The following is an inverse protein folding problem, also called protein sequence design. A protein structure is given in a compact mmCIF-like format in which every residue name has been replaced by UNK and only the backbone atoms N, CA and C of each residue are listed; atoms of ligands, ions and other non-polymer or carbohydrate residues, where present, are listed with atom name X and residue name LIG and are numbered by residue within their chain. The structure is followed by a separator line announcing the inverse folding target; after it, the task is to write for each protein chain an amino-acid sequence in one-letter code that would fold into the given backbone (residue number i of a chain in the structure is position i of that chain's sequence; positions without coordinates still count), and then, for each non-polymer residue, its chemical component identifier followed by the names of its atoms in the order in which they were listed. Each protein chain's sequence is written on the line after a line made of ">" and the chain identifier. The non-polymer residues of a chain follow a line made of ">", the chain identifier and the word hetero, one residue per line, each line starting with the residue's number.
data_IF_640324595969
#
_entry.id   IF_640324595969
#
_cell.length_a   1.000
_cell.length_b   1.000
_cell.length_c   1.000
_cell.angle_alpha   90.00
_cell.angle_beta   90.00
_cell.angle_gamma   90.00
#
_symmetry.space_group_name_H-M   'P 1'
#
loop_
_entity.id
_entity.type
_entity.pdbx_description
1 polymer ?
#
# COMPACT_ATOMS: atom_id res chain seq x y z
N UNK A 1 36.23 -19.45 1.57
CA UNK A 1 35.64 -20.96 1.25
C UNK A 1 34.73 -21.15 2.13
N UNK A 2 33.19 -21.73 1.60
CA UNK A 2 32.38 -22.51 2.75
C UNK A 2 32.96 -23.80 3.41
N UNK A 3 32.92 -23.84 4.51
CA UNK A 3 33.10 -25.15 5.81
C UNK A 3 32.36 -26.23 4.94
N UNK A 4 32.70 -27.89 4.86
CA UNK A 4 31.44 -28.15 4.73
C UNK A 4 30.68 -28.95 5.92
N UNK A 5 30.98 -28.75 6.72
CA UNK A 5 29.52 -28.76 7.62
C UNK A 5 28.76 -27.23 7.46
N UNK A 6 29.07 -25.97 6.96
CA UNK A 6 28.43 -25.44 6.95
C UNK A 6 27.31 -25.60 5.18
N UNK A 7 27.78 -26.17 4.43
CA UNK A 7 27.15 -26.60 3.49
C UNK A 7 26.06 -27.85 3.94
N UNK A 8 26.53 -28.92 4.59
CA UNK A 8 25.65 -29.91 5.35
C UNK A 8 24.53 -29.75 5.99
N UNK A 9 24.70 -28.36 6.32
CA UNK A 9 23.89 -27.76 7.15
C UNK A 9 22.48 -27.09 6.37
N UNK A 10 23.02 -26.22 5.44
CA UNK A 10 22.36 -25.33 4.68
C UNK A 10 21.54 -26.63 3.71
N UNK A 11 22.53 -27.52 3.18
CA UNK A 11 21.51 -28.52 2.50
C UNK A 11 20.33 -29.30 3.07
N UNK A 12 20.59 -29.31 4.49
CA UNK A 12 19.87 -29.61 5.38
C UNK A 12 18.43 -29.21 5.55
N UNK A 13 18.75 -27.96 5.89
CA UNK A 13 17.65 -26.49 6.09
C UNK A 13 17.07 -26.78 4.64
N UNK A 14 17.39 -26.32 3.26
CA UNK A 14 16.72 -26.61 2.27
C UNK A 14 15.95 -27.62 2.12
N UNK A 15 16.37 -28.74 2.31
CA UNK A 15 15.85 -30.19 2.15
C UNK A 15 13.91 -30.22 3.51
N UNK A 16 14.51 -29.75 4.01
CA UNK A 16 13.42 -29.12 5.03
C UNK A 16 12.45 -28.14 4.84
N UNK A 17 13.03 -27.29 4.27
CA UNK A 17 12.37 -25.90 3.55
C UNK A 17 11.29 -26.37 2.41
N UNK A 18 11.62 -27.58 1.47
CA UNK A 18 11.28 -27.28 0.08
C UNK A 18 9.40 -27.90 0.93
N UNK A 19 9.28 -28.87 1.66
CA UNK A 19 7.87 -28.76 1.93
C UNK A 19 6.80 -27.43 2.13
N UNK A 20 7.47 -26.45 3.01
CA UNK A 20 7.12 -25.35 3.59
C UNK A 20 6.40 -24.71 2.36
N UNK A 21 7.87 -24.50 1.61
CA UNK A 21 7.76 -23.91 0.57
C UNK A 21 7.05 -24.01 -0.25
N UNK A 22 6.55 -25.44 -0.91
CA UNK A 22 5.94 -25.87 -1.90
C UNK A 22 4.29 -25.79 -1.60
N UNK A 23 4.51 -25.93 -0.10
CA UNK A 23 2.49 -25.52 0.12
C UNK A 23 2.72 -24.28 -0.03
N UNK A 24 3.15 -23.20 0.67
CA UNK A 24 3.17 -21.39 0.09
C UNK A 24 3.25 -21.31 -1.43
N UNK A 25 3.69 -21.60 -1.94
CA UNK A 25 3.85 -21.44 -3.37
C UNK A 25 2.13 -22.31 -3.84
N UNK A 26 1.72 -23.35 -3.35
CA UNK A 26 0.60 -23.84 -4.26
C UNK A 26 -0.58 -23.08 -3.68
N UNK A 27 -0.42 -23.13 -2.39
CA UNK A 27 -1.55 -21.69 -2.10
C UNK A 27 -1.93 -20.15 -2.73
N UNK A 28 -0.80 -19.70 -2.92
CA UNK A 28 -0.50 -18.51 -3.39
C UNK A 28 -1.07 -18.68 -4.98
N UNK A 29 -0.54 -20.04 -5.77
CA UNK A 29 -0.79 -20.32 -7.15
C UNK A 29 -2.38 -20.32 -7.08
N UNK A 30 -3.30 -21.03 -6.15
CA UNK A 30 -4.03 -21.33 -6.40
C UNK A 30 -5.02 -20.20 -6.14
N UNK A 31 -4.76 -19.04 -5.56
CA UNK A 31 -5.77 -18.04 -4.99
C UNK A 31 -5.80 -17.01 -6.35
N UNK A 32 -4.47 -17.18 -6.97
CA UNK A 32 -4.34 -16.21 -8.19
C UNK A 32 -5.45 -16.62 -9.42
N UNK A 33 -5.89 -15.54 -10.24
CA UNK A 33 -6.55 -15.77 -11.50
C UNK A 33 -5.15 -16.66 -12.47
N UNK A 34 -6.16 -18.08 -12.76
CA UNK A 34 -5.41 -19.11 -14.11
C UNK A 34 -4.80 -18.38 -15.18
N UNK A 35 -5.34 -17.26 -15.36
CA UNK A 35 -5.43 -16.62 -16.39
C UNK A 35 -3.34 -15.82 -16.48
N UNK A 36 -3.51 -15.22 -15.21
CA UNK A 36 -2.08 -15.02 -14.54
C UNK A 36 -0.84 -15.77 -14.59
N UNK A 37 -1.58 -16.87 -14.29
CA UNK A 37 -0.51 -18.12 -13.34
C UNK A 37 -0.27 -18.18 -14.83
N UNK A 38 -0.80 -18.85 -15.80
CA UNK A 38 0.35 -19.08 -17.35
C UNK A 38 1.07 -18.26 -17.93
N UNK A 39 0.47 -16.91 -17.70
CA UNK A 39 1.23 -15.90 -18.36
C UNK A 39 2.67 -15.77 -17.46
N UNK A 40 2.44 -15.87 -16.43
CA UNK A 40 3.77 -16.12 -15.58
C UNK A 40 4.98 -17.18 -15.50
N UNK A 41 4.18 -18.82 -16.10
CA UNK A 41 5.07 -19.70 -16.21
C UNK A 41 5.75 -19.65 -17.69
N UNK A 42 4.58 -19.03 -18.77
CA UNK A 42 5.40 -18.68 -19.38
C UNK A 42 6.32 -17.66 -20.09
N UNK A 43 6.27 -16.75 -19.12
CA UNK A 43 7.46 -16.02 -18.58
C UNK A 43 8.38 -16.32 -18.30
N UNK A 44 8.60 -17.04 -17.27
CA UNK A 44 9.50 -17.53 -16.45
C UNK A 44 10.43 -18.40 -17.47
N UNK A 45 9.51 -19.57 -17.89
CA UNK A 45 10.26 -20.21 -19.01
C UNK A 45 11.20 -19.71 -19.82
N UNK A 46 10.33 -18.36 -20.45
CA UNK A 46 11.58 -17.96 -21.68
C UNK A 46 12.87 -17.18 -20.86
N UNK A 47 12.79 -16.78 -19.74
CA UNK A 47 13.23 -15.92 -18.93
C UNK A 47 14.81 -16.83 -19.01
N UNK A 48 14.35 -17.76 -18.31
CA UNK A 48 15.64 -19.08 -17.70
C UNK A 48 16.25 -19.58 -19.48
N UNK A 49 15.48 -19.48 -20.23
CA UNK A 49 15.91 -20.40 -21.17
C UNK A 49 17.31 -19.50 -21.94
N UNK A 50 16.17 -17.99 -21.69
CA UNK A 50 17.88 -16.47 -22.62
C UNK A 50 18.34 -15.99 -21.16
N UNK A 51 18.39 -16.69 -20.20
CA UNK A 51 19.29 -15.86 -18.93
C UNK A 51 20.81 -15.85 -19.58
N UNK A 52 21.47 -16.91 -19.90
CA UNK A 52 22.47 -17.02 -20.63
C UNK A 52 22.92 -16.06 -21.15
N UNK A 53 22.25 -15.79 -22.17
CA UNK A 53 22.37 -15.07 -23.53
C UNK A 53 22.17 -13.18 -23.07
N UNK A 54 20.88 -13.34 -22.98
CA UNK A 54 20.66 -11.72 -22.17
C UNK A 54 20.20 -11.86 -20.69
N UNK A 55 20.92 -11.14 -19.67
CA UNK A 55 20.83 -11.21 -18.56
C UNK A 55 19.57 -10.46 -18.04
N UNK A 56 19.35 -9.52 -19.23
CA UNK A 56 18.01 -8.78 -18.85
C UNK A 56 16.36 -9.53 -18.89
N UNK A 57 16.36 -10.90 -19.37
CA UNK A 57 15.66 -12.15 -19.20
C UNK A 57 15.32 -12.03 -17.91
N UNK A 58 16.00 -11.89 -17.09
CA UNK A 58 15.62 -12.17 -15.72
C UNK A 58 14.85 -11.16 -14.86
N UNK A 59 15.10 -9.69 -15.10
CA UNK A 59 13.99 -8.80 -15.17
C UNK A 59 12.73 -8.86 -15.09
N UNK A 60 12.15 -10.01 -14.87
CA UNK A 60 10.79 -10.41 -14.68
C UNK A 60 10.34 -10.59 -12.98
N UNK A 61 11.95 -10.82 -12.71
CA UNK A 61 11.48 -11.47 -10.69
C UNK A 61 11.43 -10.22 -10.45
N UNK A 62 11.85 -8.35 -11.10
CA UNK A 62 12.13 -7.47 -10.14
C UNK A 62 10.56 -6.89 -10.23
N UNK A 63 10.57 -6.66 -9.00
CA UNK A 63 9.53 -6.28 -8.18
C UNK A 63 8.67 -4.85 -8.91
N UNK A 64 8.47 -4.28 -10.19
CA UNK A 64 8.10 -3.12 -10.89
C UNK A 64 7.12 -2.68 -10.09
N UNK A 65 6.61 -1.68 -9.21
CA UNK A 65 5.70 -1.27 -8.58
C UNK A 65 5.60 0.26 -9.46
N UNK A 66 4.30 -0.05 -10.07
CA UNK A 66 4.40 1.28 -10.47
C UNK A 66 3.70 2.56 -9.68
N UNK A 67 4.25 3.74 -9.03
CA UNK A 67 3.83 4.83 -8.16
C UNK A 67 2.72 4.84 -8.40
N UNK A 68 2.06 4.70 -7.33
CA UNK A 68 0.22 5.27 -7.19
C UNK A 68 0.18 6.66 -7.14
N UNK A 69 -0.93 6.95 -8.18
CA UNK A 69 -1.18 8.78 -8.48
C UNK A 69 -1.54 9.20 -7.31
N UNK A 70 -0.17 10.21 -6.72
CA UNK A 70 -0.98 10.51 -5.84
C UNK A 70 -2.56 11.31 -5.28
N UNK A 71 -2.79 12.02 -3.75
CA UNK A 71 -4.27 12.06 -4.00
C UNK A 71 -3.77 13.36 -4.67
N UNK A 72 -2.72 14.39 -4.70
CA UNK A 72 -2.64 15.65 -5.25
C UNK A 72 -2.81 15.44 -6.93
N UNK A 73 -2.52 14.23 -7.32
CA UNK A 73 -2.58 14.48 -8.96
C UNK A 73 -4.11 13.79 -9.42
N UNK A 74 -5.17 13.28 -8.04
CA UNK A 74 -5.94 12.72 -8.23
C UNK A 74 -7.07 13.81 -8.14
N UNK A 75 -6.84 14.59 -7.69
CA UNK A 75 -7.43 15.92 -7.15
C UNK A 75 -7.32 16.80 -8.11
N UNK A 76 -5.82 16.98 -8.96
CA UNK A 76 -6.13 17.71 -10.05
C UNK A 76 -6.60 17.29 -11.24
N UNK A 77 -6.76 16.25 -11.25
CA UNK A 77 -7.62 15.64 -12.50
C UNK A 77 -9.15 15.79 -12.42
N UNK A 78 -9.59 15.25 -10.93
CA UNK A 78 -10.93 15.99 -11.30
C UNK A 78 -11.23 17.30 -11.11
N UNK A 79 -10.48 18.51 -10.51
CA UNK A 79 -10.54 19.53 -10.89
C UNK A 79 -10.62 20.24 -12.40
N UNK A 80 -9.49 19.47 -13.13
CA UNK A 80 -9.55 19.55 -14.60
C UNK A 80 -10.64 19.13 -15.44
N UNK A 81 -11.15 18.15 -15.11
CA UNK A 81 -12.26 17.26 -15.64
C UNK A 81 -14.02 17.94 -15.27
N UNK A 82 -14.15 18.47 -14.10
CA UNK A 82 -15.47 19.10 -13.62
C UNK A 82 -15.73 20.60 -14.05
N UNK A 83 -14.28 21.07 -14.91
CA UNK A 83 -14.33 22.51 -15.27
C UNK A 83 -15.28 22.36 -17.18
N UNK A 84 -15.17 21.21 -17.77
CA UNK A 84 -15.19 20.88 -19.27
C UNK A 84 -16.53 20.07 -19.20
N UNK A 85 -17.35 19.89 -18.84
CA UNK A 85 -18.95 18.90 -18.93
C UNK A 85 -20.23 19.79 -19.33
N UNK A 86 -20.57 19.98 -20.28
CA UNK A 86 -21.91 21.13 -20.82
C UNK A 86 -23.16 20.61 -20.50
N UNK A 87 -23.57 21.99 -19.71
CA UNK A 87 -25.15 21.40 -19.15
C UNK A 87 -24.91 20.95 -17.71
N UNK A 88 -23.57 20.87 -17.23
CA UNK A 88 -23.83 20.75 -15.56
C UNK A 88 -22.64 21.96 -15.47
N UNK A 89 -23.56 22.27 -14.14
CA UNK A 89 -22.50 23.25 -13.07
C UNK A 89 -21.37 23.36 -12.82
N UNK A 90 -20.81 23.91 -12.99
CA UNK A 90 -19.46 23.88 -12.48
C UNK A 90 -19.28 23.35 -11.05
N UNK A 91 -18.78 22.30 -10.67
CA UNK A 91 -18.83 21.73 -8.95
C UNK A 91 -17.23 22.04 -8.83
N UNK A 92 -17.10 23.76 -8.80
CA UNK A 92 -15.84 24.10 -7.99
C UNK A 92 -15.65 23.99 -6.63
N UNK A 93 -14.64 22.99 -6.72
CA UNK A 93 -14.11 22.21 -5.01
C UNK A 93 -14.89 21.56 -4.85
N UNK A 94 -15.76 20.14 -5.46
CA UNK A 94 -16.16 19.17 -4.42
C UNK A 94 -15.58 18.32 -4.39
N UNK A 95 -13.92 18.01 -5.69
CA UNK A 95 -13.11 17.23 -5.14
C UNK A 95 -12.17 17.55 -3.64
N UNK A 96 -12.14 18.78 -3.92
CA UNK A 96 -11.06 19.92 -2.67
C UNK A 96 -11.87 19.60 -1.22
N UNK A 97 -13.33 19.74 -1.13
CA UNK A 97 -14.26 19.40 -0.01
C UNK A 97 -14.29 17.65 0.40
N UNK A 98 -14.51 17.23 -0.76
CA UNK A 98 -14.39 15.75 -0.52
C UNK A 98 -12.87 15.15 0.28
N UNK A 99 -11.74 16.22 -0.12
CA UNK A 99 -10.51 15.74 0.17
C UNK A 99 -10.11 16.10 1.84
N UNK A 100 -10.86 17.44 1.96
CA UNK A 100 -10.76 17.97 3.64
C UNK A 100 -11.92 16.92 4.60
N UNK A 101 -12.72 16.44 4.06
CA UNK A 101 -13.80 15.70 4.90
C UNK A 101 -13.18 14.64 5.23
N UNK A 102 -12.44 13.56 3.72
CA UNK A 102 -11.27 12.66 4.38
C UNK A 102 -10.42 12.59 5.50
N UNK A 103 -9.95 13.68 5.10
CA UNK A 103 -8.47 14.08 6.29
C UNK A 103 -9.23 14.58 7.37
N UNK A 104 -10.32 14.87 7.63
CA UNK A 104 -10.34 14.97 9.22
C UNK A 104 -11.06 13.55 9.71
N UNK A 105 -11.81 12.77 8.52
CA UNK A 105 -11.94 11.39 8.89
C UNK A 105 -11.00 10.50 9.61
N UNK A 106 -9.61 10.63 8.70
CA UNK A 106 -8.32 10.16 8.66
C UNK A 106 -8.19 10.40 10.40
N UNK A 107 -8.05 12.03 10.58
CA UNK A 107 -7.53 12.80 11.77
C UNK A 107 -8.91 11.67 13.05
N UNK A 108 -9.53 11.41 12.98
CA UNK A 108 -10.52 10.94 13.96
C UNK A 108 -10.47 9.37 14.24
N UNK A 109 -10.21 8.60 13.33
CA UNK A 109 -9.70 7.28 13.21
C UNK A 109 -8.46 7.15 13.92
N UNK A 110 -7.09 8.40 13.45
CA UNK A 110 -5.64 8.47 14.08
C UNK A 110 -6.06 8.57 15.82
N UNK A 111 -7.05 9.63 16.01
CA UNK A 111 -7.16 9.91 17.39
C UNK A 111 -7.78 8.59 18.15
N UNK A 112 -8.80 8.07 17.39
CA UNK A 112 -9.34 7.13 18.30
C UNK A 112 -8.71 5.94 18.33
N UNK A 113 -7.83 5.67 17.73
CA UNK A 113 -6.66 4.69 17.66
C UNK A 113 -5.88 4.87 18.55
N UNK A 114 -5.27 5.87 19.21
CA UNK A 114 -4.23 6.11 19.99
C UNK A 114 -5.23 6.02 21.27
N UNK A 115 -6.04 7.05 21.48
CA UNK A 115 -7.00 6.47 22.62
C UNK A 115 -7.23 5.40 22.86
N UNK A 116 -7.31 4.38 22.00
CA UNK A 116 -7.82 2.67 22.22
C UNK A 116 -6.03 1.88 22.81
N UNK A 117 -5.06 2.53 22.48
CA UNK A 117 -3.56 2.48 22.49
C UNK A 117 -3.32 2.34 24.25
N UNK A 118 -4.04 4.09 24.42
CA UNK A 118 -3.42 4.35 25.77
C UNK A 118 -3.60 3.80 26.95
N UNK A 119 -4.43 2.84 26.84
CA UNK A 119 -4.67 1.81 28.06
C UNK A 119 -5.64 3.11 29.24
N UNK A 120 -5.63 1.97 30.50
CA UNK A 120 -6.70 2.82 31.88
C UNK A 120 -5.51 4.39 32.16
N UNK A 121 -4.29 4.31 32.04
CA UNK A 121 -3.38 5.18 32.69
C UNK A 121 -2.53 5.73 31.73
N UNK A 122 -3.01 7.02 30.93
CA UNK A 122 -1.76 7.72 30.17
C UNK A 122 -0.93 8.75 30.50
N UNK A 123 0.41 8.89 30.04
CA UNK A 123 1.58 9.12 30.45
C UNK A 123 0.94 11.02 30.43
N UNK A 124 1.37 11.69 31.19
CA UNK A 124 1.03 13.09 31.54
C UNK A 124 1.57 14.12 29.64
N UNK A 125 2.29 13.34 29.03
CA UNK A 125 2.98 13.55 27.49
C UNK A 125 2.02 13.44 26.58
N UNK A 126 1.28 11.29 26.77
CA UNK A 126 0.29 11.30 26.23
C UNK A 126 -0.75 11.95 25.99
N UNK A 127 -1.26 12.18 27.41
CA UNK A 127 -2.53 13.52 27.43
C UNK A 127 -2.51 14.21 27.04
N UNK A 128 -1.15 15.13 26.64
CA UNK A 128 -1.03 16.68 26.44
C UNK A 128 -1.12 16.33 24.28
N UNK A 129 -0.51 15.04 24.34
CA UNK A 129 -0.52 15.04 22.61
C UNK A 129 -2.13 14.77 22.63
N UNK A 130 -3.18 13.95 23.32
CA UNK A 130 -4.14 13.85 22.50
C UNK A 130 -5.06 15.26 22.75
N UNK A 131 -4.62 16.07 23.77
CA UNK A 131 -5.59 17.25 23.69
C UNK A 131 -5.05 17.66 22.76
N UNK A 132 -3.72 18.00 22.29
CA UNK A 132 -3.44 18.63 20.91
C UNK A 132 -3.65 17.98 19.89
N UNK A 133 -3.95 17.17 19.88
CA UNK A 133 -4.96 16.27 18.58
C UNK A 133 -6.03 16.70 18.80
N UNK A 134 -7.07 17.06 19.59
CA UNK A 134 -8.35 17.03 19.92
C UNK A 134 -8.56 18.83 19.03
N UNK A 135 -7.67 19.47 19.43
CA UNK A 135 -7.96 20.73 19.56
C UNK A 135 -7.74 21.29 17.83
N UNK A 136 -6.58 20.58 17.38
CA UNK A 136 -6.26 20.16 15.92
C UNK A 136 -7.49 20.17 14.97
N UNK A 137 -8.02 19.12 15.25
CA UNK A 137 -9.67 18.26 14.97
C UNK A 137 -10.69 19.85 14.45
N UNK A 138 -10.21 19.83 16.01
CA UNK A 138 -11.76 20.86 16.42
C UNK A 138 -11.26 21.76 15.08
N UNK A 139 -10.32 22.47 15.09
CA UNK A 139 -10.29 23.73 14.29
C UNK A 139 -10.14 23.01 12.62
N UNK A 140 -10.40 21.98 12.50
CA UNK A 140 -10.24 21.53 10.99
C UNK A 140 -11.66 21.05 10.67
N UNK A 141 -12.38 20.90 11.80
CA UNK A 141 -14.05 20.73 11.40
C UNK A 141 -14.57 21.81 11.30
N UNK A 142 -14.05 22.84 12.31
CA UNK A 142 -14.64 24.36 12.14
C UNK A 142 -14.41 25.40 10.91
N UNK A 143 -13.03 24.81 10.35
CA UNK A 143 -12.88 25.26 8.90
C UNK A 143 -13.74 24.66 7.97
N UNK A 144 -13.68 23.18 8.09
CA UNK A 144 -14.78 22.13 7.13
C UNK A 144 -15.80 23.06 6.97
N UNK A 145 -16.78 23.57 8.02
CA UNK A 145 -18.01 23.85 8.29
C UNK A 145 -18.19 24.87 7.99
N UNK A 146 -17.09 25.92 8.38
CA UNK A 146 -17.13 27.09 7.69
C UNK A 146 -17.19 27.69 6.10
N UNK A 147 -17.13 26.88 5.64
CA UNK A 147 -16.95 26.79 3.80
C UNK A 147 -17.68 26.00 3.24
N UNK A 148 -18.87 25.16 3.93
CA UNK A 148 -20.00 25.00 3.56
C UNK A 148 -21.16 25.61 3.77
#
# INVERSE_FOLDING_TARGET
>A
MATAAFLSRKYKEAKCGVAESTEAFNKLNGSANPVIVDRWESQEAQAQASHITDPVALDIYEVQLQKARSRKDIELDLLETSVWRPGVRPQIGSATWLASGITIEEMQLALAMDLRRMGRHPTEMQALDISQCRVWLQQSIDEFTAGT
#
